data_IF_669939071918
#
_entry.id   IF_669939071918
#
_cell.length_a   1.000
_cell.length_b   1.000
_cell.length_c   1.000
_cell.angle_alpha   90.00
_cell.angle_beta   90.00
_cell.angle_gamma   90.00
#
_symmetry.space_group_name_H-M   'P 1'
#
loop_
_entity.id
_entity.type
_entity.pdbx_description
1 polymer ?
#
# COMPACT_ATOMS: atom_id res chain seq x y z
N UNK A 1 -3.17 -1.69 -33.57
CA UNK A 1 -2.49 -1.80 -32.72
C UNK A 1 -1.85 -0.98 -31.53
N UNK A 2 -2.03 -0.01 -31.51
CA UNK A 2 -2.02 1.00 -30.56
C UNK A 2 -2.96 0.35 -29.20
N UNK A 3 -3.79 0.41 -29.25
CA UNK A 3 -4.58 -0.36 -28.11
C UNK A 3 -4.11 -1.67 -26.99
N UNK A 4 -3.82 -2.35 -28.48
CA UNK A 4 -3.21 -3.74 -27.63
C UNK A 4 -1.65 -3.16 -26.82
N UNK A 5 -0.94 -2.61 -27.48
CA UNK A 5 0.29 -2.12 -26.79
C UNK A 5 0.24 -1.09 -25.76
N UNK A 6 -0.70 -0.77 -25.27
CA UNK A 6 -1.18 -0.09 -24.06
C UNK A 6 -1.56 -0.87 -23.31
N UNK A 7 -2.50 -1.72 -23.31
CA UNK A 7 -2.89 -2.87 -22.20
C UNK A 7 -1.87 -3.81 -21.77
N UNK A 8 -0.98 -4.17 -22.66
CA UNK A 8 0.25 -5.01 -22.30
C UNK A 8 1.43 -4.19 -21.59
N UNK A 9 1.70 -2.91 -21.97
CA UNK A 9 2.31 -2.13 -21.40
C UNK A 9 1.33 -1.82 -19.26
N UNK A 10 0.75 -1.61 -19.39
CA UNK A 10 -0.25 -1.34 -18.57
C UNK A 10 -0.80 -2.97 -17.24
N UNK A 11 -0.50 -4.24 -17.80
CA UNK A 11 -0.63 -5.69 -17.14
C UNK A 11 0.81 -5.37 -16.98
N UNK A 12 2.08 -5.13 -18.07
CA UNK A 12 3.20 -5.20 -17.50
C UNK A 12 3.62 -4.29 -16.05
N UNK A 13 3.25 -3.28 -16.27
CA UNK A 13 3.22 -2.13 -14.92
C UNK A 13 2.41 -2.36 -13.51
N UNK A 14 1.13 -3.50 -13.82
CA UNK A 14 0.26 -3.42 -12.52
C UNK A 14 0.29 -4.75 -11.90
N UNK A 15 0.86 -6.22 -13.37
CA UNK A 15 1.30 -7.09 -12.69
C UNK A 15 1.81 -7.69 -12.29
N UNK A 16 3.46 -6.82 -12.51
CA UNK A 16 4.42 -6.97 -12.30
C UNK A 16 5.17 -6.49 -10.63
N UNK A 17 3.80 -5.98 -10.00
CA UNK A 17 3.79 -4.71 -8.85
C UNK A 17 4.52 -3.57 -8.72
N UNK A 18 5.08 -3.14 -10.18
CA UNK A 18 5.89 -1.94 -10.49
C UNK A 18 5.11 -0.95 -9.55
N UNK A 19 3.56 -0.65 -10.32
CA UNK A 19 2.86 0.14 -9.70
C UNK A 19 2.28 0.35 -8.35
N UNK A 20 2.21 -0.38 -7.60
CA UNK A 20 1.84 -0.49 -6.03
C UNK A 20 3.15 0.02 -5.50
N UNK A 21 4.56 -0.52 -5.61
CA UNK A 21 5.87 -0.08 -5.25
C UNK A 21 5.81 1.88 -5.49
N UNK A 22 5.75 2.22 -6.56
CA UNK A 22 5.59 3.56 -7.10
C UNK A 22 4.14 4.33 -6.09
N UNK A 23 3.24 3.49 -5.92
CA UNK A 23 2.20 4.27 -4.77
C UNK A 23 2.96 4.08 -3.20
N UNK A 24 3.81 2.76 -3.12
CA UNK A 24 4.91 3.40 -1.68
C UNK A 24 5.90 4.06 -1.50
N UNK A 25 6.30 4.22 -2.86
CA UNK A 25 6.77 5.97 -2.98
C UNK A 25 6.37 7.39 -2.80
N UNK A 26 5.41 6.93 -3.54
CA UNK A 26 4.63 8.20 -3.44
C UNK A 26 4.18 8.39 -2.34
N UNK A 27 3.44 7.71 -1.40
CA UNK A 27 3.07 7.84 -0.28
C UNK A 27 4.10 8.04 1.18
N UNK A 28 5.73 7.75 0.77
CA UNK A 28 7.13 8.27 1.53
C UNK A 28 6.78 9.81 1.07
N UNK A 29 6.96 10.13 -0.39
CA UNK A 29 7.13 11.13 -0.59
C UNK A 29 5.57 12.50 -0.04
N UNK A 30 4.66 11.85 0.35
CA UNK A 30 3.59 12.77 1.14
C UNK A 30 4.09 12.80 2.23
N UNK A 31 4.56 11.82 3.19
CA UNK A 31 5.26 12.24 4.58
C UNK A 31 6.12 13.20 4.27
N UNK A 32 7.45 13.08 3.66
CA UNK A 32 8.22 14.07 3.63
C UNK A 32 7.05 15.81 3.50
N UNK A 33 7.02 15.70 2.29
CA UNK A 33 6.14 16.74 1.94
C UNK A 33 5.21 17.42 3.41
N UNK A 34 4.38 16.92 3.58
CA UNK A 34 3.92 17.15 4.88
C UNK A 34 4.67 17.67 6.46
N UNK A 35 5.65 16.98 6.44
CA UNK A 35 6.73 17.07 7.29
C UNK A 35 7.30 18.47 6.87
N UNK A 36 7.21 19.13 5.56
CA UNK A 36 8.35 20.10 5.30
C UNK A 36 9.76 19.55 5.11
N UNK A 37 10.12 18.28 4.80
CA UNK A 37 11.32 17.62 4.96
C UNK A 37 11.60 17.14 2.91
N UNK A 38 12.82 17.62 3.22
CA UNK A 38 13.71 17.13 2.15
C UNK A 38 13.47 15.58 1.78
N UNK A 39 13.42 14.77 0.73
CA UNK A 39 13.27 13.40 0.54
C UNK A 39 14.41 12.89 0.84
N UNK A 40 14.67 11.96 1.26
CA UNK A 40 15.70 10.95 1.02
C UNK A 40 15.48 9.62 0.39
N UNK A 41 16.11 9.88 -1.07
CA UNK A 41 16.06 8.66 -2.18
C UNK A 41 16.14 7.30 -1.77
N UNK A 42 17.10 7.17 -1.08
CA UNK A 42 17.77 6.02 -0.42
C UNK A 42 16.64 5.35 0.33
N UNK A 43 16.42 6.18 1.36
CA UNK A 43 15.46 5.52 2.20
C UNK A 43 13.51 5.39 0.41
N UNK A 44 13.15 6.00 0.70
CA UNK A 44 12.69 5.70 -1.30
C UNK A 44 12.75 4.82 -2.03
N UNK A 45 13.88 4.31 -2.20
CA UNK A 45 14.29 3.27 -2.94
C UNK A 45 14.23 2.10 -2.36
N UNK A 46 14.88 2.40 -0.99
CA UNK A 46 14.47 0.78 -0.01
C UNK A 46 13.17 0.68 0.24
N UNK A 47 12.23 1.46 0.03
CA UNK A 47 10.52 1.36 0.15
C UNK A 47 10.25 0.87 -0.94
N UNK A 48 10.54 1.15 -2.48
CA UNK A 48 10.39 0.83 -3.63
C UNK A 48 11.11 -0.90 -3.62
N UNK A 49 11.62 -1.22 -3.27
CA UNK A 49 12.26 -2.48 -3.66
C UNK A 49 12.12 -3.27 -2.29
N UNK A 50 12.15 -2.90 -1.18
CA UNK A 50 11.03 -3.67 -0.12
C UNK A 50 9.67 -4.12 -0.67
N UNK A 51 8.74 -2.93 -1.03
CA UNK A 51 7.29 -3.29 -1.73
C UNK A 51 7.24 -4.19 -2.77
N UNK A 52 8.60 -4.58 -3.99
CA UNK A 52 8.41 -5.65 -5.20
C UNK A 52 8.76 -6.50 -4.08
N UNK A 53 9.57 -6.92 -3.39
CA UNK A 53 9.83 -7.96 -3.09
C UNK A 53 9.10 -8.80 -2.69
N UNK A 54 8.04 -8.07 -1.48
CA UNK A 54 7.42 -8.54 -0.51
C UNK A 54 6.03 -8.63 -1.43
N UNK A 55 5.16 -8.10 -2.32
CA UNK A 55 4.34 -8.49 -3.31
C UNK A 55 4.30 -9.63 -4.21
N UNK A 56 5.72 -9.85 -4.92
CA UNK A 56 6.21 -10.93 -5.15
C UNK A 56 6.09 -11.68 -4.86
N UNK A 57 7.21 -11.98 -3.63
CA UNK A 57 7.38 -13.22 -3.16
C UNK A 57 5.91 -13.54 -2.48
N UNK A 58 4.99 -12.91 -2.32
CA UNK A 58 3.57 -13.04 -2.10
C UNK A 58 3.00 -13.90 -3.12
N UNK A 59 2.91 -13.27 -4.14
CA UNK A 59 2.24 -14.27 -5.41
C UNK A 59 3.06 -15.42 -5.40
N UNK A 60 4.67 -15.36 -5.84
CA UNK A 60 5.18 -16.61 -6.05
C UNK A 60 4.78 -17.89 -5.31
N UNK A 61 4.74 -17.46 -3.40
CA UNK A 61 4.59 -18.51 -2.44
C UNK A 61 2.72 -18.87 -3.10
N UNK A 62 2.16 -18.63 -3.27
CA UNK A 62 0.54 -18.31 -3.88
C UNK A 62 0.38 -19.24 -5.12
N UNK A 63 1.34 -20.07 -5.54
CA UNK A 63 0.81 -20.17 -6.70
C UNK A 63 -0.27 -21.59 -6.87
N UNK A 64 -1.29 -21.63 -7.53
CA UNK A 64 -2.33 -22.21 -7.53
C UNK A 64 -1.63 -23.34 -8.40
N UNK A 65 -2.27 -24.62 -8.39
CA UNK A 65 -2.06 -25.67 -9.08
C UNK A 65 -2.26 -25.72 -10.68
N UNK A 66 -3.27 -25.10 -11.15
CA UNK A 66 -3.47 -24.75 -12.34
C UNK A 66 -3.19 -22.90 -12.74
N UNK A 67 -2.50 -22.09 -12.73
CA UNK A 67 -2.19 -20.90 -12.74
C UNK A 67 -3.12 -19.99 -14.18
N UNK A 68 -2.69 -21.32 -15.05
CA UNK A 68 -3.71 -20.80 -16.98
C UNK A 68 -5.31 -20.99 -16.71
N UNK A 69 -5.51 -21.50 -15.62
CA UNK A 69 -7.28 -21.58 -15.33
C UNK A 69 -7.84 -20.60 -14.28
N UNK A 70 -7.08 -19.96 -13.45
CA UNK A 70 -7.22 -19.04 -12.90
C UNK A 70 -8.16 -17.98 -13.15
N UNK A 71 -9.23 -17.72 -12.59
CA UNK A 71 -10.16 -16.31 -12.80
C UNK A 71 -9.63 -14.92 -12.81
N UNK A 72 -8.71 -14.68 -12.56
CA UNK A 72 -7.64 -13.42 -12.12
C UNK A 72 -6.73 -13.74 -13.69
N UNK A 73 -6.92 -12.60 -14.29
CA UNK A 73 -5.72 -12.20 -14.96
C UNK A 73 -4.55 -12.15 -14.72
N UNK A 74 -4.35 -11.01 -13.47
CA UNK A 74 -3.34 -11.19 -12.81
C UNK A 74 -2.32 -12.59 -12.57
N UNK A 75 -3.26 -13.36 -12.04
CA UNK A 75 -2.58 -14.69 -11.47
C UNK A 75 -1.98 -15.10 -12.62
N UNK A 76 -3.28 -15.25 -14.10
CA UNK A 76 -2.42 -16.01 -15.48
C UNK A 76 -1.30 -15.29 -16.10
N UNK A 77 -1.10 -13.40 -16.07
CA UNK A 77 -0.03 -13.40 -16.69
C UNK A 77 0.98 -13.51 -15.39
N UNK A 78 1.17 -12.93 -14.30
CA UNK A 78 2.05 -13.40 -13.26
C UNK A 78 2.73 -14.96 -13.92
N UNK A 79 2.00 -16.01 -13.98
CA UNK A 79 2.89 -17.43 -13.69
C UNK A 79 3.20 -17.90 -15.17
N UNK A 80 2.45 -16.75 -16.53
CA UNK A 80 2.61 -16.59 -18.03
C UNK A 80 4.26 -15.99 -17.84
N UNK A 81 4.78 -15.30 -17.51
CA UNK A 81 6.05 -14.31 -17.40
C UNK A 81 6.75 -14.61 -16.01
N UNK A 82 6.48 -16.11 -15.45
CA UNK A 82 7.54 -16.79 -14.19
C UNK A 82 8.79 -15.95 -13.80
N UNK A 83 9.43 -16.40 -14.92
CA UNK A 83 10.69 -15.68 -14.88
C UNK A 83 11.78 -13.98 -15.01
N UNK A 84 10.54 -13.36 -15.38
CA UNK A 84 10.58 -11.93 -15.27
C UNK A 84 10.34 -11.55 -14.13
N UNK A 85 9.14 -12.18 -13.33
CA UNK A 85 8.78 -12.06 -12.04
C UNK A 85 10.05 -12.36 -10.89
N UNK A 86 10.35 -13.62 -11.39
CA UNK A 86 11.57 -13.94 -10.66
C UNK A 86 12.72 -12.76 -10.23
N UNK A 87 13.37 -12.63 -11.76
CA UNK A 87 14.24 -11.58 -12.07
C UNK A 87 14.00 -9.97 -10.99
N UNK A 88 13.12 -9.52 -11.54
CA UNK A 88 12.54 -8.66 -10.72
C UNK A 88 12.93 -8.70 -9.21
N UNK A 89 12.23 -9.42 -8.23
CA UNK A 89 12.13 -10.01 -7.12
C UNK A 89 13.98 -10.20 -6.52
N UNK A 90 14.62 -10.64 -7.44
CA UNK A 90 15.96 -10.97 -7.20
C UNK A 90 16.55 -9.92 -7.10
N UNK A 91 16.43 -8.86 -8.25
CA UNK A 91 16.91 -7.35 -8.01
C UNK A 91 16.69 -7.10 -7.06
N UNK A 92 15.07 -7.08 -6.93
CA UNK A 92 14.59 -6.45 -5.76
C UNK A 92 15.41 -6.30 -4.21
N UNK A 93 15.59 -8.09 -4.31
CA UNK A 93 16.16 -8.11 -3.15
C UNK A 93 17.42 -8.07 -2.82
N UNK A 94 18.35 -7.99 -3.70
CA UNK A 94 19.78 -7.89 -4.07
C UNK A 94 19.95 -5.76 -3.50
N UNK A 95 19.20 -5.14 -4.22
CA UNK A 95 19.20 -3.66 -3.79
C UNK A 95 18.98 -3.56 -2.42
N UNK A 96 17.88 -4.51 -1.63
CA UNK A 96 17.69 -3.57 -0.56
C UNK A 96 18.57 -4.15 0.58
N UNK A 97 19.54 -5.15 0.25
CA UNK A 97 21.02 -5.13 1.62
C UNK A 97 21.96 -4.17 1.05
N UNK A 98 22.30 -3.33 0.29
CA UNK A 98 23.36 -2.23 0.50
C UNK A 98 23.06 -1.11 0.53
N UNK A 99 21.25 -0.79 0.33
CA UNK A 99 20.39 0.48 0.86
C UNK A 99 19.95 0.23 2.21
N UNK A 100 19.72 -1.10 2.78
CA UNK A 100 19.53 -1.30 4.33
C UNK A 100 20.89 -1.42 5.03
N UNK A 101 21.93 -2.02 4.68
CA UNK A 101 23.32 -1.89 5.74
C UNK A 101 24.04 -0.45 5.82
N UNK A 102 23.86 0.39 4.31
CA UNK A 102 24.40 1.32 4.53
C UNK A 102 24.00 3.09 4.12
N UNK A 103 22.52 2.72 4.07
CA UNK A 103 21.92 4.31 4.10
C UNK A 103 20.76 4.55 5.52
N UNK A 104 20.33 2.98 5.75
CA UNK A 104 19.71 3.30 6.78
C UNK A 104 20.50 3.06 7.83
N UNK A 105 20.02 3.62 9.28
CA UNK A 105 20.29 4.05 10.35
C UNK A 105 20.14 3.00 11.42
N UNK A 106 20.99 2.63 12.56
CA UNK A 106 20.56 1.52 12.97
C UNK A 106 19.73 1.25 13.86
N UNK A 107 18.78 2.25 13.66
CA UNK A 107 17.29 2.31 14.42
C UNK A 107 16.49 2.08 13.63
N UNK A 108 16.27 2.74 11.96
CA UNK A 108 15.45 2.10 11.17
C UNK A 108 15.96 0.63 10.19
N UNK A 109 17.02 0.01 10.55
CA UNK A 109 17.45 -1.20 10.20
C UNK A 109 16.35 -1.91 11.30
N UNK A 110 16.29 -1.64 12.54
CA UNK A 110 15.55 -2.25 13.42
C UNK A 110 14.05 -2.19 13.05
N UNK A 111 13.88 -1.23 13.11
CA UNK A 111 12.24 -0.80 12.55
C UNK A 111 12.51 -2.09 11.08
N UNK A 112 12.87 -1.74 10.11
CA UNK A 112 12.78 -2.39 8.92
C UNK A 112 12.78 -4.12 9.05
N UNK A 113 13.50 -4.54 9.75
CA UNK A 113 13.87 -5.83 10.72
C UNK A 113 12.52 -6.43 11.01
N UNK A 114 12.04 -5.73 12.03
CA UNK A 114 10.48 -5.85 12.38
C UNK A 114 9.52 -6.13 11.19
N UNK A 115 9.50 -5.04 10.53
CA UNK A 115 8.54 -4.64 10.14
C UNK A 115 8.54 -5.92 8.66
N UNK A 116 9.68 -6.28 8.17
CA UNK A 116 9.85 -7.08 7.21
C UNK A 116 9.74 -8.45 7.88
N UNK A 117 9.84 -8.85 8.81
CA UNK A 117 9.63 -9.91 9.54
C UNK A 117 7.90 -10.05 9.40
N UNK A 118 7.05 -9.17 9.96
CA UNK A 118 5.46 -8.91 10.18
C UNK A 118 4.98 -9.46 8.56
N UNK A 119 5.95 -8.60 7.66
CA UNK A 119 5.78 -8.69 6.35
C UNK A 119 5.76 -9.72 5.67
N UNK A 120 6.49 -10.25 5.81
CA UNK A 120 7.08 -12.37 5.47
C UNK A 120 6.24 -13.61 6.44
N UNK A 121 6.16 -12.87 7.46
CA UNK A 121 5.26 -13.60 8.58
C UNK A 121 3.60 -13.86 8.13
N UNK A 122 3.09 -12.94 7.37
CA UNK A 122 1.59 -12.42 6.90
C UNK A 122 1.38 -13.48 5.62
N UNK A 123 3.24 -13.69 4.85
CA UNK A 123 2.57 -14.55 3.58
C UNK A 123 3.08 -16.51 4.20
N UNK A 124 3.48 -16.61 5.12
CA UNK A 124 3.87 -17.94 5.70
C UNK A 124 2.85 -19.19 6.63
N UNK A 125 2.55 -19.95 6.32
CA UNK A 125 1.58 -20.55 6.82
C UNK A 125 2.07 -21.14 8.36
N UNK A 126 2.18 -20.48 9.09
CA UNK A 126 3.06 -20.66 10.93
C UNK A 126 2.41 -22.30 11.53
N UNK A 127 1.23 -22.68 10.95
CA UNK A 127 0.41 -23.73 11.77
C UNK A 127 -0.08 -24.55 10.82
N UNK A 128 -0.20 -26.00 10.83
CA UNK A 128 -0.96 -26.48 10.54
C UNK A 128 -1.75 -27.53 11.17
N UNK A 129 -3.25 -26.97 10.92
CA UNK A 129 -4.07 -27.66 11.77
C UNK A 129 -5.09 -28.48 11.25
N UNK A 130 -5.30 -29.85 11.50
CA UNK A 130 -6.26 -30.86 10.41
C UNK A 130 -6.46 -30.47 9.14
N UNK A 131 -5.09 -30.60 8.71
CA UNK A 131 -4.50 -30.36 7.32
C UNK A 131 -5.05 -29.25 6.46
N UNK A 132 -5.26 -28.13 7.57
CA UNK A 132 -5.49 -26.97 7.28
C UNK A 132 -3.71 -25.80 7.09
N UNK A 133 -3.54 -25.21 6.26
CA UNK A 133 -2.16 -24.78 6.63
C UNK A 133 -2.89 -22.72 7.44
N UNK A 134 -2.61 -22.75 8.12
CA UNK A 134 -3.58 -21.97 9.23
C UNK A 134 -1.82 -20.50 8.89
N UNK A 135 -2.24 -19.17 8.49
CA UNK A 135 -0.75 -17.88 8.45
C UNK A 135 -1.90 -17.13 8.99
N UNK A 136 -0.77 -16.04 9.45
CA UNK A 136 -1.25 -14.66 9.98
C UNK A 136 -2.64 -14.16 9.10
N UNK A 137 -2.71 -14.57 8.07
CA UNK A 137 -3.55 -13.67 6.93
C UNK A 137 -4.70 -14.68 6.79
N UNK A 138 -4.98 -15.57 7.47
CA UNK A 138 -6.02 -16.57 7.92
C UNK A 138 -6.93 -16.41 8.97
N UNK A 139 -6.37 -15.16 9.81
CA UNK A 139 -7.06 -14.85 10.91
C UNK A 139 -8.09 -13.26 10.65
N UNK A 140 -9.24 -13.83 10.87
CA UNK A 140 -10.12 -12.89 10.97
C UNK A 140 -10.25 -11.39 11.03
N UNK A 141 -10.38 -10.62 10.25
CA UNK A 141 -10.18 -9.24 9.99
C UNK A 141 -8.60 -8.61 10.55
N UNK A 142 -7.51 -9.77 10.88
CA UNK A 142 -6.30 -8.77 10.56
C UNK A 142 -5.77 -8.84 9.55
N UNK A 143 -5.74 -9.69 8.56
CA UNK A 143 -5.19 -9.30 7.35
C UNK A 143 -5.00 -7.86 6.99
N UNK A 144 -6.24 -6.32 6.86
CA UNK A 144 -6.47 -5.73 6.65
C UNK A 144 -5.98 -4.76 7.64
N UNK A 145 -5.66 -5.64 8.87
CA UNK A 145 -4.36 -4.34 9.60
C UNK A 145 -3.05 -4.35 9.67
N UNK A 146 -2.84 -5.78 9.63
CA UNK A 146 -1.17 -6.00 9.18
C UNK A 146 -0.89 -5.23 8.03
N UNK A 147 -1.80 -5.38 6.88
CA UNK A 147 -1.04 -4.50 5.52
C UNK A 147 -1.17 -3.25 6.08
N UNK A 148 -2.13 -2.43 6.34
CA UNK A 148 -1.89 -1.08 6.98
C UNK A 148 -0.96 -0.29 7.95
N UNK A 149 -0.79 -1.73 9.14
CA UNK A 149 0.41 -1.23 10.01
C UNK A 149 1.55 -1.41 8.91
N UNK A 150 2.20 -2.48 8.06
CA UNK A 150 2.93 -2.47 7.25
C UNK A 150 3.19 -1.30 6.83
N UNK A 151 2.27 -0.87 5.60
CA UNK A 151 2.09 0.52 4.96
C UNK A 151 2.60 1.38 5.67
N UNK A 152 1.93 1.94 6.70
CA UNK A 152 2.35 3.04 7.93
C UNK A 152 3.82 3.29 8.13
N UNK A 153 4.18 2.09 9.12
CA UNK A 153 5.32 1.92 9.70
C UNK A 153 6.52 2.51 8.27
N UNK A 154 6.18 1.66 7.25
CA UNK A 154 7.36 1.97 5.73
C UNK A 154 7.39 3.19 5.21
N UNK A 155 5.92 3.78 5.44
CA UNK A 155 5.92 5.11 4.67
C UNK A 155 5.52 6.27 5.50
N UNK A 156 5.98 6.42 6.44
CA UNK A 156 5.21 7.34 7.68
C UNK A 156 6.59 6.94 8.73
N UNK A 157 6.84 6.20 9.60
CA UNK A 157 7.74 6.27 11.14
C UNK A 157 9.37 5.59 10.06
N UNK A 158 9.73 4.97 8.97
CA UNK A 158 10.83 4.93 8.44
C UNK A 158 11.78 6.08 8.21
N UNK A 159 10.78 6.98 7.17
CA UNK A 159 10.86 8.59 7.42
C UNK A 159 11.72 9.53 8.34
N UNK A 160 10.55 9.20 9.48
CA UNK A 160 10.72 9.92 10.74
C UNK A 160 11.81 9.49 11.32
N UNK A 161 11.78 7.99 11.81
CA UNK A 161 13.21 7.42 12.42
C UNK A 161 14.28 8.00 12.04
N UNK A 162 14.70 7.36 10.54
CA UNK A 162 15.50 7.94 9.86
C UNK A 162 16.00 9.48 9.77
N UNK A 163 15.76 10.33 9.82
CA UNK A 163 16.06 11.66 9.79
C UNK A 163 16.01 11.97 11.27
N UNK A 164 15.69 11.74 12.47
CA UNK A 164 16.01 12.11 13.55
C UNK A 164 17.23 11.31 13.79
N UNK A 165 17.40 9.73 13.82
CA UNK A 165 18.75 9.43 13.70
C UNK A 165 20.33 10.02 13.18
N UNK A 166 20.00 10.65 11.80
CA UNK A 166 20.59 11.25 11.06
C UNK A 166 21.19 12.15 11.22
N UNK A 167 20.39 13.38 11.27
CA UNK A 167 20.41 14.56 11.22
C UNK A 167 19.99 15.21 12.49
N UNK A 168 18.87 14.80 13.87
CA UNK A 168 19.09 15.11 15.16
C UNK A 168 17.62 16.16 15.31
N UNK A 169 16.93 15.97 14.04
CA UNK A 169 15.23 16.24 14.27
C UNK A 169 14.68 15.55 14.65
N UNK A 170 13.98 15.97 16.15
CA UNK A 170 12.71 16.08 16.26
C UNK A 170 11.45 15.97 15.54
N UNK A 171 10.98 15.11 15.31
CA UNK A 171 9.42 15.27 14.68
C UNK A 171 8.92 14.85 16.56
N UNK A 172 7.72 15.54 16.65
CA UNK A 172 6.60 15.54 17.69
C UNK A 172 5.98 14.13 17.81
N UNK A 173 5.88 14.25 18.96
CA UNK A 173 5.32 12.43 19.15
C UNK A 173 3.85 12.20 18.43
N UNK A 174 2.98 13.60 18.95
CA UNK A 174 1.81 13.73 18.79
C UNK A 174 1.62 13.81 16.97
N UNK A 175 2.62 14.41 15.94
CA UNK A 175 3.01 14.50 14.70
C UNK A 175 2.93 13.51 14.23
N UNK A 176 3.73 12.25 14.82
CA UNK A 176 3.98 11.61 14.52
C UNK A 176 2.61 10.20 14.25
N UNK A 177 2.44 10.31 15.56
CA UNK A 177 0.99 9.32 16.09
C UNK A 177 0.14 9.97 14.97
N UNK A 178 -0.09 11.07 14.64
CA UNK A 178 -1.53 11.71 13.75
C UNK A 178 -0.96 11.31 12.38
N UNK A 179 0.63 11.28 11.97
CA UNK A 179 0.56 10.73 10.41
C UNK A 179 0.80 9.28 10.18
N UNK A 180 1.19 8.68 11.31
CA UNK A 180 1.12 7.30 10.93
C UNK A 180 -0.80 6.70 11.15
N UNK A 181 -1.19 7.16 12.17
CA UNK A 181 -2.93 6.76 12.08
C UNK A 181 -3.68 7.32 10.90
N UNK A 182 -3.52 8.41 10.80
CA UNK A 182 -3.53 8.96 9.20
C UNK A 182 -3.75 7.58 8.21
N UNK A 183 -2.32 7.82 8.41
CA UNK A 183 -1.86 6.78 6.63
C UNK A 183 -2.59 4.96 7.14
N UNK A 184 -2.20 4.83 8.20
CA UNK A 184 -3.32 3.52 8.77
C UNK A 184 -4.61 3.61 7.97
N UNK A 185 -5.61 4.40 8.70
CA UNK A 185 -6.71 4.00 8.30
C UNK A 185 -6.90 4.30 7.02
N UNK A 186 -6.18 5.37 6.32
CA UNK A 186 -6.38 4.93 4.56
C UNK A 186 -5.97 4.31 3.80
N UNK A 187 -5.17 3.45 4.20
CA UNK A 187 -4.44 1.89 3.78
C UNK A 187 -5.70 1.28 4.06
N UNK A 188 -6.13 1.27 5.43
CA UNK A 188 -7.32 0.70 5.67
C UNK A 188 -8.77 0.40 4.42
N UNK A 189 -9.17 1.88 4.37
CA UNK A 189 -10.31 2.54 3.64
C UNK A 189 -10.02 1.47 2.13
N UNK A 190 -8.80 1.77 1.35
CA UNK A 190 -8.26 1.48 0.02
C UNK A 190 -8.43 -0.29 -0.32
N UNK A 191 -8.11 -1.01 1.06
CA UNK A 191 -7.56 -2.37 1.00
C UNK A 191 -9.19 -3.35 1.19
N UNK A 192 -9.99 -2.66 1.95
CA UNK A 192 -11.50 -3.77 1.66
C UNK A 192 -11.88 -3.66 0.54
N UNK A 193 -12.35 -2.76 -0.16
CA UNK A 193 -12.44 -3.10 -1.70
C UNK A 193 -12.22 -3.84 -2.49
N UNK A 194 -10.81 -4.01 -2.08
CA UNK A 194 -10.58 -5.97 -2.88
C UNK A 194 -10.96 -6.93 -1.85
N UNK A 195 -11.09 -7.03 -0.79
CA UNK A 195 -11.89 -7.81 -0.13
C UNK A 195 -13.10 -7.95 -0.75
N UNK A 196 -13.91 -7.01 -0.96
CA UNK A 196 -15.72 -7.17 -1.74
C UNK A 196 -15.41 -7.45 -2.60
N UNK A 197 -14.51 -7.33 -4.07
CA UNK A 197 -14.32 -7.68 -4.89
C UNK A 197 -14.20 -9.71 -4.81
N UNK A 198 -13.41 -9.85 -3.66
CA UNK A 198 -13.07 -11.62 -3.37
C UNK A 198 -14.44 -12.08 -2.62
N UNK A 199 -15.06 -11.48 -2.75
CA UNK A 199 -16.33 -11.92 -1.50
C UNK A 199 -16.55 -13.07 -1.84
N UNK A 200 -17.00 -13.78 -2.83
CA UNK A 200 -17.65 -14.90 -2.85
C UNK A 200 -16.14 -16.19 -2.57
N UNK A 201 -15.09 -16.06 -3.44
CA UNK A 201 -14.07 -16.58 -2.69
C UNK A 201 -13.59 -16.93 -1.59
N UNK A 202 -13.73 -15.75 -0.87
CA UNK A 202 -13.61 -15.79 0.62
C UNK A 202 -14.59 -16.40 1.35
N UNK A 203 -15.53 -16.42 0.84
CA UNK A 203 -16.98 -17.28 1.62
C UNK A 203 -16.59 -18.76 1.61
N UNK A 204 -16.15 -18.77 0.28
CA UNK A 204 -15.85 -20.52 0.23
C UNK A 204 -14.74 -21.10 0.70
N UNK A 205 -13.92 -19.77 1.34
CA UNK A 205 -12.33 -20.66 1.36
C UNK A 205 -12.90 -20.25 3.19
N UNK A 206 -13.72 -20.08 3.43
CA UNK A 206 -13.82 -19.69 5.31
C UNK A 206 -13.35 -18.67 5.48
N UNK A 207 -13.22 -17.68 4.96
CA UNK A 207 -11.89 -16.74 5.67
C UNK A 207 -13.05 -15.25 6.18
N UNK A 208 -12.95 -15.00 7.35
CA UNK A 208 -13.50 -14.12 7.99
C UNK A 208 -13.15 -12.68 7.49
N UNK A 209 -12.98 -12.21 6.47
CA UNK A 209 -13.01 -10.78 6.13
C UNK A 209 -14.11 -9.76 6.35
N UNK A 210 -13.59 -8.47 6.68
CA UNK A 210 -14.49 -7.60 7.12
C UNK A 210 -15.67 -7.30 5.90
N UNK A 211 -15.99 -7.47 4.40
CA UNK A 211 -17.17 -7.91 3.97
C UNK A 211 -17.80 -9.05 3.98
N UNK A 212 -17.19 -10.02 4.13
CA UNK A 212 -17.87 -11.45 4.89
C UNK A 212 -18.53 -11.70 5.88
N UNK A 213 -17.90 -10.48 7.10
CA UNK A 213 -18.60 -10.82 8.69
C UNK A 213 -19.98 -9.40 8.82
N UNK A 214 -19.71 -8.43 7.93
CA UNK A 214 -20.43 -7.28 7.80
C UNK A 214 -21.65 -7.26 6.59
N UNK A 215 -21.26 -8.18 5.46
CA UNK A 215 -22.07 -7.42 4.01
C UNK A 215 -20.96 -6.40 3.39
N UNK A 216 -21.27 -6.24 2.13
CA UNK A 216 -20.97 -5.39 0.98
C UNK A 216 -21.43 -3.97 1.67
N UNK A 217 -22.80 -3.73 1.56
CA UNK A 217 -23.35 -2.36 2.45
C UNK A 217 -22.43 -2.14 3.15
N UNK A 218 -22.58 -2.61 4.34
CA UNK A 218 -21.75 -2.24 5.28
C UNK A 218 -20.47 -2.18 5.72
N UNK A 219 -19.54 -2.63 4.80
CA UNK A 219 -18.07 -2.46 4.28
C UNK A 219 -18.09 -1.35 3.62
N UNK A 220 -19.03 -0.85 3.10
CA UNK A 220 -18.68 0.58 2.04
C UNK A 220 -19.05 1.70 3.01
N UNK A 221 -19.97 2.05 3.97
CA UNK A 221 -19.78 2.70 5.06
C UNK A 221 -18.75 2.85 6.05
N UNK A 222 -18.49 1.18 6.89
CA UNK A 222 -16.72 0.93 7.40
C UNK A 222 -15.89 2.00 6.46
N UNK A 223 -15.35 1.26 5.65
CA UNK A 223 -14.29 2.64 4.38
C UNK A 223 -15.04 3.86 4.65
N UNK A 224 -16.37 4.91 4.08
CA UNK A 224 -16.32 6.52 4.66
C UNK A 224 -16.08 7.07 5.95
N UNK A 225 -16.39 5.97 6.85
CA UNK A 225 -16.42 6.19 8.39
C UNK A 225 -14.78 6.43 8.33
N UNK A 226 -13.40 5.28 7.57
CA UNK A 226 -12.63 5.74 7.91
C UNK A 226 -11.48 6.73 6.70
N UNK A 227 -12.57 6.79 6.09
CA UNK A 227 -12.00 8.20 5.25
C UNK A 227 -12.57 9.35 6.07
N UNK A 228 -13.47 9.57 6.66
CA UNK A 228 -13.95 11.22 7.46
C UNK A 228 -12.82 10.95 8.19
N UNK A 229 -12.43 10.03 9.27
CA UNK A 229 -11.07 9.75 10.35
C UNK A 229 -10.23 10.45 9.26
N UNK A 230 -9.88 10.18 8.47
CA UNK A 230 -8.46 10.28 7.75
C UNK A 230 -8.55 11.72 7.42
N UNK A 231 -9.42 12.58 7.31
CA UNK A 231 -9.81 13.93 6.89
C UNK A 231 -9.49 14.47 8.01
N UNK A 232 -10.33 14.17 9.27
CA UNK A 232 -10.61 14.48 10.28
C UNK A 232 -9.14 14.59 11.10
N UNK A 233 -8.08 13.64 10.83
CA UNK A 233 -6.31 13.32 11.47
C UNK A 233 -5.73 14.38 10.59
N UNK A 234 -5.81 14.44 9.17
CA UNK A 234 -5.63 16.04 8.28
C UNK A 234 -5.47 16.99 8.85
N UNK A 235 -6.62 17.08 9.61
CA UNK A 235 -7.12 19.04 9.97
C UNK A 235 -6.11 19.23 11.37
N UNK A 236 -6.49 17.91 11.47
CA UNK A 236 -5.60 18.07 13.91
C UNK A 236 -3.86 17.96 13.19
N UNK A 237 -3.69 17.56 12.61
CA UNK A 237 -2.04 17.65 11.51
C UNK A 237 -1.75 18.95 10.94
N UNK A 238 -2.56 19.60 10.44
CA UNK A 238 -1.84 20.65 9.39
C UNK A 238 -2.55 21.78 10.40
N UNK A 239 -3.31 22.22 11.29
CA UNK A 239 -4.01 23.01 11.63
C UNK A 239 -4.12 24.53 11.07
N UNK A 240 -4.50 24.04 9.49
CA UNK A 240 -4.43 25.53 8.98
C UNK A 240 -5.44 25.02 7.60
N UNK A 241 -6.42 25.52 7.33
CA UNK A 241 -7.05 25.50 5.70
C UNK A 241 -6.30 26.20 4.53
N UNK A 242 -5.49 25.30 4.44
CA UNK A 242 -4.41 25.71 3.28
C UNK A 242 -4.68 24.91 1.69
N UNK A 243 -4.37 25.00 0.70
CA UNK A 243 -4.43 24.30 -0.95
C UNK A 243 -3.93 23.05 -0.36
N UNK A 244 -2.98 22.51 0.02
CA UNK A 244 -2.69 20.81 0.11
C UNK A 244 -3.89 20.72 0.99
N UNK A 245 -4.29 20.70 2.00
CA UNK A 245 -5.28 20.23 2.92
C UNK A 245 -6.78 20.24 1.96
N UNK A 246 -6.91 21.16 1.33
CA UNK A 246 -8.07 20.98 0.23
C UNK A 246 -7.74 19.60 -0.93
N UNK A 247 -6.63 19.86 -1.23
CA UNK A 247 -6.21 18.79 -2.48
C UNK A 247 -6.29 17.88 -2.13
N UNK A 248 -6.06 17.27 -0.46
CA UNK A 248 -5.63 15.74 0.30
C UNK A 248 -7.08 15.81 0.77
N UNK A 249 -8.03 16.38 0.65
CA UNK A 249 -9.65 16.70 0.84
C UNK A 249 -10.30 15.76 -0.59
N UNK A 250 -9.87 16.45 -1.10
CA UNK A 250 -10.60 16.23 -2.83
C UNK A 250 -10.33 14.41 -3.28
N UNK A 251 -8.57 14.43 -3.06
CA UNK A 251 -8.43 12.69 -2.89
C UNK A 251 -9.20 11.93 -2.22
N UNK A 252 -9.37 12.44 -0.57
CA UNK A 252 -9.74 11.24 0.18
C UNK A 252 -11.56 11.39 -0.55
N UNK A 253 -12.25 12.09 -1.16
CA UNK A 253 -13.39 12.49 -1.30
C UNK A 253 -13.79 11.54 -3.24
N UNK A 254 -13.05 11.85 -3.97
CA UNK A 254 -12.79 10.58 -5.05
C UNK A 254 -12.38 9.33 -4.71
N UNK A 255 -11.83 9.29 -3.74
CA UNK A 255 -10.93 7.47 -3.53
C UNK A 255 -12.83 7.28 -2.59
N UNK A 256 -13.58 7.71 -1.69
CA UNK A 256 -14.64 7.52 -1.19
C UNK A 256 -15.75 6.93 -2.03
N UNK A 257 -16.08 8.17 -3.44
CA UNK A 257 -16.55 7.93 -4.73
C UNK A 257 -16.31 6.56 -5.38
N UNK A 258 -14.63 6.12 -5.47
CA UNK A 258 -14.16 4.90 -6.08
C UNK A 258 -14.30 3.66 -5.22
N UNK A 259 -14.49 3.98 -3.97
CA UNK A 259 -15.28 2.71 -2.92
C UNK A 259 -16.35 2.29 -3.04
N UNK A 260 -17.30 3.45 -3.60
CA UNK A 260 -18.89 3.36 -3.60
C UNK A 260 -19.31 2.78 -4.83
N UNK A 261 -18.20 3.07 -6.26
CA UNK A 261 -18.10 2.50 -7.69
C UNK A 261 -17.65 1.09 -7.25
N UNK A 262 -16.91 0.31 -6.28
CA UNK A 262 -16.47 -0.81 -6.29
C UNK A 262 -17.51 -2.35 -6.10
N UNK A 263 -17.41 -3.26 -6.83
CA UNK A 263 -18.14 -4.31 -6.77
C UNK A 263 -17.85 -5.75 -7.87
N UNK A 264 -18.35 -6.30 -7.06
CA UNK A 264 -17.76 -8.12 -7.53
C UNK A 264 -17.64 -8.48 -9.33
N UNK A 265 -18.28 -7.89 -9.76
CA UNK A 265 -18.06 -7.38 -11.73
C UNK A 265 -17.00 -6.49 -11.98
N UNK A 266 -16.70 -5.18 -11.01
CA UNK A 266 -15.54 -5.00 -11.76
C UNK A 266 -14.44 -5.89 -12.15
N UNK A 267 -13.70 -5.16 -12.93
CA UNK A 267 -12.07 -5.88 -13.81
C UNK A 267 -11.05 -5.28 -12.64
N UNK A 268 -9.78 -6.52 -12.48
CA UNK A 268 -8.73 -6.03 -11.67
C UNK A 268 -8.47 -4.75 -11.78
N UNK A 269 -8.25 -3.99 -12.82
CA UNK A 269 -7.79 -2.73 -13.02
C UNK A 269 -8.45 -1.61 -12.74
N UNK A 270 -10.13 -1.52 -12.39
CA UNK A 270 -10.36 -0.98 -11.10
C UNK A 270 -9.78 -0.90 -10.18
N UNK A 271 -9.48 -1.94 -9.55
CA UNK A 271 -8.66 -2.20 -7.99
C UNK A 271 -7.26 -1.75 -8.25
N UNK A 272 -6.88 -2.03 -9.21
CA UNK A 272 -4.82 -2.24 -9.10
C UNK A 272 -4.58 -0.73 -10.21
N UNK A 273 -5.17 -0.20 -10.88
CA UNK A 273 -4.99 1.20 -11.15
C UNK A 273 -5.81 2.19 -10.43
N UNK A 274 -7.10 2.16 -10.28
CA UNK A 274 -8.06 3.65 -9.86
C UNK A 274 -8.11 3.56 -8.23
N UNK A 275 -8.37 2.45 -7.74
CA UNK A 275 -8.01 2.29 -6.45
C UNK A 275 -6.42 2.64 -5.85
N UNK A 276 -5.32 1.66 -6.51
CA UNK A 276 -4.42 2.00 -5.72
C UNK A 276 -3.69 3.44 -6.48
N UNK A 277 -3.68 3.75 -7.37
CA UNK A 277 -3.75 5.29 -8.54
C UNK A 277 -3.94 6.31 -7.06
N UNK A 278 -4.87 6.09 -6.62
CA UNK A 278 -5.42 6.99 -5.23
C UNK A 278 -3.73 7.66 -4.25
N UNK A 279 -3.22 6.58 -4.12
CA UNK A 279 -1.71 7.27 -3.75
C UNK A 279 -1.16 7.57 -4.23
N UNK A 280 -0.86 7.66 -5.41
CA UNK A 280 0.10 8.07 -6.65
C UNK A 280 -0.77 9.66 -6.43
N UNK A 281 -2.09 9.91 -6.38
CA UNK A 281 -2.58 10.77 -6.44
C UNK A 281 -2.30 12.10 -5.73
N UNK A 282 -3.04 11.64 -4.28
CA UNK A 282 -2.18 12.64 -3.07
C UNK A 282 -0.91 12.85 -3.06
N UNK A 283 -0.11 12.37 -3.75
CA UNK A 283 1.55 12.88 -4.38
C UNK A 283 1.89 13.74 -5.15
N UNK A 284 0.76 13.55 -7.06
CA UNK A 284 0.40 14.77 -7.66
C UNK A 284 0.04 15.45 -7.30
N UNK A 285 -1.06 15.73 -6.64
CA UNK A 285 -1.50 17.06 -5.98
C UNK A 285 -1.48 17.75 -5.54
N UNK A 286 -0.10 17.54 -4.02
CA UNK A 286 0.29 18.13 -3.34
C UNK A 286 1.85 18.62 -4.29
N UNK A 287 2.26 18.26 -5.09
CA UNK A 287 3.30 18.51 -5.69
C UNK A 287 2.67 19.59 -6.99
N UNK A 288 1.61 19.18 -7.50
CA UNK A 288 1.16 20.50 -8.27
C UNK A 288 0.45 21.83 -7.45
N UNK A 289 -0.01 21.94 -6.35
CA UNK A 289 0.17 23.21 -5.69
C UNK A 289 1.58 23.69 -5.11
N UNK A 290 2.29 22.71 -4.68
CA UNK A 290 3.40 23.53 -4.48
C UNK A 290 4.07 24.32 -5.54
N UNK A 291 3.74 24.16 -6.59
CA UNK A 291 3.88 24.56 -8.18
C UNK A 291 3.87 25.95 -8.41
N UNK A 292 2.28 26.04 -8.08
CA UNK A 292 1.21 26.91 -8.10
C UNK A 292 1.62 28.27 -6.83
N UNK A 293 1.95 27.87 -5.59
CA UNK A 293 1.97 28.79 -4.61
C UNK A 293 3.57 29.12 -4.67
N UNK A 294 4.85 28.55 -5.73
CA UNK A 294 5.87 28.88 -6.04
C UNK A 294 5.80 29.92 -6.96
N UNK A 295 4.76 29.61 -8.10
CA UNK A 295 4.43 31.10 -8.86
C UNK A 295 3.93 32.16 -8.78
N UNK A 296 2.78 32.32 -7.72
CA UNK A 296 2.37 33.18 -7.07
C UNK A 296 3.46 34.12 -5.97
N UNK A 297 4.26 33.71 -5.81
CA UNK A 297 4.94 34.43 -4.87
C UNK A 297 5.97 35.22 -5.82
#
# INVERSE_FOLDING_TARGET
MIKKAFFSILDFLLFSNLFIAFCAVAQGLVTYYLLKLQPDKYILMFVFCSTLLVYNLSMLLSEPKEPQKSPFKRVRWIFSHHRLIISITLIAALCIIPLGLWYLSFQSQLLMGFVGVIALAYNFPFLKLNDKKIGLRNLPGIKLFLIAFVWSMSCVLLPIVQIESNFGLSVSLGATLLLVAKRFLFICAITIPFDIRDLFQDKLYELKTIPVMLGEKKAWIFCQALLILCFILLILFTKEFNLNVIGLALTLFLTGWLIFKSNIKRNEYFYFFFLDGTMILQCLILWAFSFFQHIAH
#
